data_IF_641204222154
#
_entry.id   IF_641204222154
#
_cell.length_a   1.000
_cell.length_b   1.000
_cell.length_c   1.000
_cell.angle_alpha   90.00
_cell.angle_beta   90.00
_cell.angle_gamma   90.00
#
_symmetry.space_group_name_H-M   'P 1'
#
loop_
_entity.id
_entity.type
_entity.pdbx_description
1 polymer ?
#
# COMPACT_ATOMS: atom_id res chain seq x y z
N UNK A 1 3.58 -33.68 -7.74
CA UNK A 1 3.68 -32.54 -7.09
C UNK A 1 3.45 -31.65 -7.79
N UNK A 2 2.48 -30.89 -8.21
CA UNK A 2 2.70 -30.26 -9.60
C UNK A 2 2.37 -28.56 -9.10
N UNK A 3 3.38 -28.04 -9.19
CA UNK A 3 3.34 -26.96 -8.82
C UNK A 3 2.53 -25.66 -9.13
N UNK A 4 1.07 -24.96 -8.55
CA UNK A 4 0.65 -24.13 -9.34
C UNK A 4 1.19 -23.20 -9.70
N UNK A 5 0.00 -22.46 -11.08
CA UNK A 5 0.62 -21.30 -12.20
C UNK A 5 0.98 -19.80 -10.79
N UNK A 6 1.90 -19.24 -11.35
CA UNK A 6 2.15 -18.10 -10.80
C UNK A 6 1.40 -17.15 -11.55
N UNK A 7 0.06 -16.40 -10.88
CA UNK A 7 -0.49 -15.27 -10.82
C UNK A 7 1.07 -14.45 -10.33
N UNK A 8 1.21 -13.23 -10.79
CA UNK A 8 1.35 -12.12 -9.80
C UNK A 8 0.82 -11.49 -9.04
N UNK A 9 1.32 -12.26 -7.68
CA UNK A 9 0.41 -11.83 -6.58
C UNK A 9 0.78 -10.47 -6.43
N UNK A 10 0.03 -9.53 -5.95
CA UNK A 10 0.24 -8.16 -5.68
C UNK A 10 0.71 -8.92 -3.55
N UNK A 11 1.75 -8.57 -3.41
CA UNK A 11 2.39 -8.70 -2.07
C UNK A 11 1.65 -7.59 -0.76
N UNK A 12 0.41 -7.97 -0.38
CA UNK A 12 -0.14 -6.95 0.13
C UNK A 12 0.87 -7.44 1.50
N UNK A 13 1.44 -6.06 2.09
CA UNK A 13 2.49 -6.48 3.21
C UNK A 13 1.20 -5.50 4.50
N UNK A 14 0.52 -6.80 4.70
CA UNK A 14 0.25 -6.79 6.26
C UNK A 14 0.73 -7.17 7.36
N UNK A 15 0.83 -6.25 8.32
CA UNK A 15 2.18 -5.58 9.25
C UNK A 15 0.82 -6.89 10.42
N UNK A 16 0.94 -8.10 10.53
CA UNK A 16 0.29 -8.90 11.56
C UNK A 16 0.89 -8.69 12.40
N UNK A 17 0.44 -8.27 13.34
CA UNK A 17 0.71 -8.31 15.28
C UNK A 17 -0.43 -9.03 15.74
N UNK A 18 0.11 -10.10 16.01
CA UNK A 18 -0.75 -10.64 17.19
C UNK A 18 -0.34 -11.24 18.98
N UNK A 19 -1.50 -11.09 19.78
CA UNK A 19 -1.69 -11.74 21.08
C UNK A 19 -1.59 -10.80 21.99
N UNK A 20 -2.55 -10.49 22.64
CA UNK A 20 -2.27 -9.67 23.47
C UNK A 20 -4.18 -10.07 24.18
N UNK A 21 -4.42 -11.40 24.99
CA UNK A 21 -5.89 -11.56 26.54
C UNK A 21 -4.99 -10.58 27.55
N UNK A 22 -5.78 -9.79 27.94
CA UNK A 22 -5.85 -8.85 29.20
C UNK A 22 -6.97 -8.78 29.73
N UNK A 23 -7.53 -9.74 30.34
CA UNK A 23 -8.31 -9.56 31.31
C UNK A 23 -8.34 -8.73 32.99
N UNK A 24 -8.64 -7.69 32.95
CA UNK A 24 -9.01 -6.64 34.04
C UNK A 24 -10.26 -6.10 34.13
N UNK A 25 -10.60 -6.58 35.24
CA UNK A 25 -12.02 -6.05 35.66
C UNK A 25 -11.87 -5.12 37.27
N UNK A 26 -12.31 -4.35 36.89
CA UNK A 26 -12.90 -3.23 38.85
C UNK A 26 -11.56 -2.21 38.85
N UNK A 27 -12.01 -1.00 38.50
CA UNK A 27 -11.79 0.44 39.18
C UNK A 27 -12.26 1.26 38.96
N UNK A 28 -13.63 1.89 39.46
CA UNK A 28 -14.30 3.45 39.26
C UNK A 28 -13.36 4.58 40.03
N UNK A 29 -12.80 5.04 39.30
CA UNK A 29 -12.21 6.31 39.75
C UNK A 29 -12.69 7.88 38.82
N UNK A 30 -13.47 8.51 38.92
CA UNK A 30 -13.96 9.95 38.16
C UNK A 30 -11.97 10.73 38.27
N UNK A 31 -12.26 10.90 37.14
CA UNK A 31 -11.00 11.64 36.59
C UNK A 31 -11.21 11.90 35.03
N UNK A 32 -12.05 12.96 35.09
CA UNK A 32 -11.98 13.27 33.08
C UNK A 32 -10.75 13.99 32.18
N UNK A 33 -9.53 12.70 32.33
CA UNK A 33 -8.46 12.89 31.48
C UNK A 33 -8.92 11.47 30.20
N UNK A 34 -9.11 11.61 29.15
CA UNK A 34 -9.60 10.67 27.99
C UNK A 34 -8.53 10.61 27.51
N UNK A 35 -7.82 9.40 27.68
CA UNK A 35 -6.65 8.46 27.52
C UNK A 35 -6.63 8.93 25.31
N UNK A 36 -5.48 9.50 24.54
CA UNK A 36 -5.79 9.72 23.83
C UNK A 36 -6.24 9.08 23.12
N UNK A 37 -7.20 8.36 22.78
CA UNK A 37 -7.22 7.34 21.33
C UNK A 37 -6.23 7.31 20.47
N UNK A 38 -5.38 6.42 20.84
CA UNK A 38 -4.38 6.22 19.43
C UNK A 38 -5.14 5.57 18.38
N UNK A 39 -5.24 6.21 17.95
CA UNK A 39 -5.93 6.11 16.23
C UNK A 39 -4.88 5.43 15.68
N UNK A 40 -5.16 4.03 15.25
CA UNK A 40 -4.30 3.41 14.88
C UNK A 40 -4.52 3.46 13.30
N UNK A 41 -3.58 4.30 12.55
CA UNK A 41 -3.27 4.19 11.18
C UNK A 41 -2.66 3.14 10.41
N UNK A 42 -3.15 2.92 9.36
CA UNK A 42 -2.44 1.55 8.43
C UNK A 42 -1.77 2.36 7.23
N UNK A 43 -0.67 1.90 6.91
CA UNK A 43 0.21 2.62 5.77
C UNK A 43 0.28 1.49 4.89
N UNK A 44 -0.44 1.78 3.75
CA UNK A 44 -0.18 1.19 2.28
C UNK A 44 1.05 1.73 1.33
N UNK A 45 1.85 0.76 1.02
CA UNK A 45 2.93 1.14 0.09
C UNK A 45 2.76 0.51 -1.75
N UNK A 46 2.24 1.06 -2.17
CA UNK A 46 1.64 0.45 -3.97
C UNK A 46 3.58 0.12 -4.71
N UNK A 47 3.73 -0.72 -4.45
CA UNK A 47 4.92 -0.79 -5.18
C UNK A 47 4.88 -1.91 -6.74
N UNK A 48 5.09 -1.07 -7.43
CA UNK A 48 4.75 -1.38 -8.85
C UNK A 48 6.02 -1.37 -9.97
N UNK A 49 6.01 -2.75 -10.08
CA UNK A 49 7.35 -3.10 -11.71
C UNK A 49 6.52 -1.85 -13.04
N UNK A 50 7.51 -1.27 -13.36
CA UNK A 50 7.64 -0.18 -14.56
C UNK A 50 8.36 -0.43 -15.83
N UNK A 51 9.01 -2.47 -15.76
CA UNK A 51 9.94 -2.59 -16.63
C UNK A 51 9.31 -2.68 -17.97
N UNK A 52 9.75 -2.61 -19.25
CA UNK A 52 9.24 -2.71 -20.33
C UNK A 52 8.32 -4.07 -20.73
N UNK A 53 8.87 -5.13 -19.61
CA UNK A 53 7.74 -6.17 -19.49
C UNK A 53 6.26 -6.47 -19.11
N UNK A 54 6.08 -5.13 -17.93
CA UNK A 54 4.67 -5.14 -17.43
C UNK A 54 4.19 -3.94 -17.94
N UNK A 55 4.91 -3.02 -19.37
CA UNK A 55 4.24 -2.32 -19.88
C UNK A 55 3.67 -3.05 -21.50
N UNK A 56 4.12 -4.17 -22.04
CA UNK A 56 3.47 -5.11 -22.60
C UNK A 56 2.43 -5.69 -22.71
N UNK A 57 1.11 -5.68 -23.31
CA UNK A 57 0.18 -6.75 -22.95
C UNK A 57 0.19 -8.19 -23.20
N UNK A 58 0.01 -9.15 -22.40
CA UNK A 58 0.05 -10.50 -22.85
C UNK A 58 -0.68 -10.96 -24.30
N UNK A 59 -1.88 -10.50 -24.96
CA UNK A 59 -2.46 -10.99 -25.73
C UNK A 59 -2.92 -9.47 -26.24
N UNK A 60 -2.87 -9.28 -27.72
CA UNK A 60 -3.48 -8.53 -28.32
C UNK A 60 -4.86 -8.08 -27.98
N UNK A 61 -4.89 -6.74 -27.61
CA UNK A 61 -6.71 -5.80 -28.05
C UNK A 61 -6.80 -5.78 -25.74
N UNK A 62 -5.61 -6.48 -24.66
CA UNK A 62 -6.09 -6.76 -23.53
C UNK A 62 -4.90 -5.32 -22.84
N UNK A 63 -5.80 -4.83 -21.73
CA UNK A 63 -4.67 -3.97 -21.45
C UNK A 63 -3.31 -4.82 -20.91
N UNK A 64 -2.12 -3.89 -20.64
CA UNK A 64 -1.21 -4.15 -20.15
C UNK A 64 -1.03 -4.36 -18.71
N UNK A 65 -0.32 -5.51 -18.31
CA UNK A 65 -0.26 -5.74 -16.64
C UNK A 65 -0.43 -4.17 -15.77
N UNK A 66 0.67 -3.52 -16.30
CA UNK A 66 1.32 -2.10 -15.41
C UNK A 66 -0.50 -1.49 -15.28
N UNK A 67 -1.32 -1.41 -16.04
CA UNK A 67 -2.48 -0.78 -16.60
C UNK A 67 -3.84 -1.44 -15.49
N UNK A 68 -3.28 -2.63 -15.78
CA UNK A 68 -4.05 -3.15 -14.58
C UNK A 68 -3.76 -3.26 -13.03
N UNK A 69 -2.22 -3.03 -12.89
CA UNK A 69 -1.95 -2.68 -11.61
C UNK A 69 -2.65 -1.49 -10.81
N UNK A 70 -2.16 -0.44 -12.21
CA UNK A 70 -2.88 1.09 -11.85
C UNK A 70 -4.03 0.97 -11.64
N UNK A 71 -4.56 0.22 -12.50
CA UNK A 71 -6.41 0.75 -12.20
C UNK A 71 -6.68 -0.03 -10.77
N UNK A 72 -5.92 -1.21 -10.24
CA UNK A 72 -6.02 -1.70 -9.02
C UNK A 72 -5.61 -0.96 -7.82
N UNK A 73 -5.20 -0.23 -8.01
CA UNK A 73 -4.48 0.95 -6.84
C UNK A 73 -5.71 1.82 -7.24
N UNK A 74 -5.93 2.40 -7.96
CA UNK A 74 -6.93 3.32 -8.43
C UNK A 74 -8.93 3.26 -7.20
N UNK A 75 -8.39 1.57 -7.49
CA UNK A 75 -9.79 0.97 -6.91
C UNK A 75 -9.78 1.17 -5.18
N UNK A 76 -8.56 0.61 -4.92
CA UNK A 76 -7.92 0.63 -4.09
C UNK A 76 -8.90 2.08 -2.98
N UNK A 77 -8.05 3.01 -3.47
CA UNK A 77 -8.39 4.16 -3.11
C UNK A 77 -9.19 4.67 -2.92
N UNK A 78 -9.97 4.61 -4.02
CA UNK A 78 -11.61 4.88 -3.80
C UNK A 78 -12.23 4.19 -2.97
N UNK A 79 -12.25 3.03 -2.69
CA UNK A 79 -13.06 1.92 -1.56
C UNK A 79 -12.56 2.51 -0.28
N UNK A 80 -11.12 3.00 0.17
CA UNK A 80 -10.53 3.59 1.70
C UNK A 80 -11.47 4.92 1.75
N UNK A 81 -11.20 5.93 0.78
CA UNK A 81 -12.28 7.20 0.71
C UNK A 81 -13.69 6.50 1.05
N UNK A 82 -14.62 6.05 0.52
CA UNK A 82 -15.35 5.52 0.89
C UNK A 82 -16.03 5.06 2.41
N UNK A 83 -14.73 4.28 2.28
CA UNK A 83 -14.35 3.54 4.16
C UNK A 83 -14.71 4.61 5.41
N UNK A 84 -14.19 6.21 4.86
CA UNK A 84 -13.52 6.67 5.63
C UNK A 84 -12.58 6.70 6.46
N UNK A 85 -11.40 5.88 6.12
CA UNK A 85 -10.56 5.32 6.71
C UNK A 85 -9.43 6.63 6.74
N UNK A 86 -8.49 6.71 7.25
CA UNK A 86 -7.58 7.96 7.34
C UNK A 86 -5.97 7.60 7.31
N UNK A 87 -6.37 6.27 6.31
CA UNK A 87 -5.33 5.67 6.13
C UNK A 87 -4.16 6.39 5.20
N UNK A 88 -2.91 6.30 5.18
CA UNK A 88 -1.75 6.97 4.44
C UNK A 88 -1.40 5.84 2.66
N UNK A 89 -1.40 6.29 1.95
CA UNK A 89 -1.13 5.90 0.59
C UNK A 89 -0.66 5.96 0.17
N UNK A 90 0.42 5.41 -0.35
CA UNK A 90 2.11 5.51 -1.64
C UNK A 90 2.13 5.05 -2.30
N UNK A 91 2.19 5.12 -3.51
CA UNK A 91 2.73 4.97 -5.21
C UNK A 91 4.04 4.47 -4.98
N UNK A 92 4.83 3.78 -5.52
CA UNK A 92 6.09 3.68 -6.21
C UNK A 92 6.57 2.38 -7.07
N UNK A 93 6.89 3.23 -8.25
CA UNK A 93 7.46 2.43 -9.65
C UNK A 93 8.55 2.40 -9.36
N UNK A 94 9.24 0.65 -9.92
CA UNK A 94 10.92 0.58 -9.95
C UNK A 94 10.72 -0.07 -11.31
N UNK A 95 12.11 -0.01 -11.62
CA UNK A 95 12.33 -0.67 -12.85
C UNK A 95 12.13 0.94 -14.09
N UNK A 96 11.80 2.16 -13.78
CA UNK A 96 11.63 3.16 -14.86
C UNK A 96 13.23 3.84 -15.01
N UNK A 97 12.97 4.21 -16.28
CA UNK A 97 14.06 4.78 -16.90
C UNK A 97 14.55 5.99 -16.14
N UNK A 98 13.54 6.62 -15.59
CA UNK A 98 14.39 8.15 -14.95
C UNK A 98 14.09 7.65 -13.15
N UNK A 99 15.17 8.30 -12.10
CA UNK A 99 14.80 8.33 -10.73
C UNK A 99 14.06 9.53 -10.52
N UNK A 100 13.02 9.16 -9.38
CA UNK A 100 12.61 10.44 -8.78
C UNK A 100 11.83 10.30 -7.03
N UNK A 101 12.93 10.62 -6.23
CA UNK A 101 12.88 10.01 -5.52
C UNK A 101 13.04 11.45 -4.21
N UNK A 102 12.38 11.52 -2.97
CA UNK A 102 13.04 12.60 -2.26
C UNK A 102 14.91 12.52 -2.13
N UNK A 103 15.15 13.64 -2.16
CA UNK A 103 16.34 13.97 -1.76
C UNK A 103 17.44 13.04 -1.00
N UNK A 104 16.84 12.94 0.17
CA UNK A 104 17.69 11.84 1.50
C UNK A 104 17.54 10.56 0.76
N UNK A 105 16.99 10.29 -0.55
CA UNK A 105 17.17 8.39 -0.82
C UNK A 105 17.73 8.37 -2.28
N UNK A 106 18.31 9.78 -3.15
CA UNK A 106 19.12 9.62 -4.05
C UNK A 106 20.08 8.73 -4.45
N UNK A 107 20.18 7.42 -3.69
CA UNK A 107 21.15 6.68 -4.00
C UNK A 107 20.72 5.07 -4.57
N UNK A 108 19.46 4.85 -5.32
CA UNK A 108 18.56 3.79 -5.63
C UNK A 108 18.21 4.76 -7.02
N UNK A 109 18.83 4.19 -7.82
CA UNK A 109 18.61 4.10 -9.04
C UNK A 109 17.31 3.59 -9.55
N UNK A 110 16.71 3.78 -11.03
CA UNK A 110 15.53 3.65 -11.30
C UNK A 110 14.05 3.16 -10.28
N UNK A 111 14.16 4.49 -9.83
CA UNK A 111 12.95 4.38 -8.67
C UNK A 111 12.29 5.59 -8.63
N UNK A 112 10.91 5.46 -9.17
CA UNK A 112 10.40 6.87 -9.37
C UNK A 112 9.02 6.78 -8.40
N UNK A 113 9.13 7.61 -7.39
CA UNK A 113 7.76 7.88 -6.33
C UNK A 113 6.55 8.88 -7.25
N UNK A 114 5.70 8.42 -7.48
CA UNK A 114 4.89 8.51 -8.00
C UNK A 114 3.77 9.55 -7.38
N UNK A 115 3.04 8.59 -6.12
CA UNK A 115 2.73 9.63 -4.62
C UNK A 115 3.37 9.22 -3.48
N UNK A 116 3.77 10.53 -2.91
CA UNK A 116 3.71 10.08 -1.73
C UNK A 116 3.00 9.84 -0.50
N UNK A 117 3.81 9.04 0.67
CA UNK A 117 2.29 8.44 1.30
C UNK A 117 1.77 9.37 2.24
N UNK A 118 0.63 9.60 2.21
CA UNK A 118 -0.59 10.82 2.32
C UNK A 118 -2.12 9.74 2.38
N UNK A 119 -3.35 10.88 2.57
CA UNK A 119 -4.76 10.11 2.90
C UNK A 119 -4.99 10.46 1.63
N UNK A 120 -5.57 9.25 0.81
CA UNK A 120 -6.18 9.33 -0.58
C UNK A 120 -7.08 10.29 -0.46
N UNK A 121 -6.90 11.21 -1.75
CA UNK A 121 -7.58 12.34 -2.18
C UNK A 121 -8.52 12.32 -3.32
#
# INVERSE_FOLDING_TARGET
WTRPPRHSACMFFDNGDGNGDGDNEYADLDGEEAEPEMQQKDCILFVIDASERMTMPAVDGEASPFLQAIACVATCMQDRIRGGDTDLIGVLLFGTEESRVPNDHQGFPHIYMLQDLNVPS
#
